data_IF_858383655450
#
_entry.id   IF_858383655450
#
_cell.length_a   1.000
_cell.length_b   1.000
_cell.length_c   1.000
_cell.angle_alpha   90.00
_cell.angle_beta   90.00
_cell.angle_gamma   90.00
#
_symmetry.space_group_name_H-M   'P 1'
#
loop_
_entity.id
_entity.type
_entity.pdbx_description
1 polymer ?
#
# COMPACT_ATOMS: atom_id res chain seq x y z
N UNK A 1 14.55 -34.49 30.26
CA UNK A 1 15.28 -34.31 29.49
C UNK A 1 14.22 -33.93 28.06
N UNK A 2 12.95 -34.43 28.23
CA UNK A 2 11.95 -34.13 26.67
C UNK A 2 11.21 -32.88 26.66
N UNK A 3 11.21 -32.48 27.80
CA UNK A 3 9.74 -31.32 28.27
C UNK A 3 10.59 -30.13 27.72
N UNK A 4 11.78 -30.14 28.08
CA UNK A 4 12.76 -28.57 27.61
C UNK A 4 12.87 -28.46 27.00
N UNK A 5 13.09 -29.15 25.63
CA UNK A 5 13.16 -29.47 24.51
C UNK A 5 12.28 -28.98 23.72
N UNK A 6 10.87 -29.46 23.75
CA UNK A 6 9.87 -28.73 23.61
C UNK A 6 9.64 -27.43 24.05
N UNK A 7 9.48 -27.07 24.82
CA UNK A 7 9.23 -25.77 25.37
C UNK A 7 10.07 -24.96 24.92
N UNK A 8 11.67 -25.09 24.45
CA UNK A 8 12.15 -24.31 23.56
C UNK A 8 11.57 -24.09 21.98
N UNK A 9 11.43 -25.39 21.94
CA UNK A 9 10.84 -25.52 20.12
C UNK A 9 9.38 -24.42 20.33
N UNK A 10 8.42 -24.63 21.22
CA UNK A 10 7.12 -23.42 20.84
C UNK A 10 8.21 -22.19 20.96
N UNK A 11 9.14 -21.44 22.20
CA UNK A 11 8.86 -20.39 22.07
C UNK A 11 9.70 -19.53 21.05
N UNK A 12 10.39 -20.62 20.47
CA UNK A 12 11.07 -20.18 19.10
C UNK A 12 10.29 -20.14 17.69
N UNK A 13 8.94 -20.93 17.79
CA UNK A 13 7.92 -20.70 16.98
C UNK A 13 6.61 -19.44 17.24
N UNK A 14 6.74 -19.37 18.16
CA UNK A 14 5.76 -17.90 18.77
C UNK A 14 6.41 -16.38 17.84
N UNK A 15 7.85 -16.54 18.04
CA UNK A 15 8.66 -15.36 17.81
C UNK A 15 8.35 -15.21 16.08
N UNK A 16 8.41 -16.40 15.77
CA UNK A 16 8.30 -16.66 13.93
C UNK A 16 7.24 -16.16 13.45
N UNK A 17 6.20 -16.35 14.18
CA UNK A 17 4.51 -15.95 13.94
C UNK A 17 4.54 -14.33 13.66
N UNK A 18 5.19 -13.38 14.10
CA UNK A 18 5.22 -11.69 14.19
C UNK A 18 6.31 -11.44 12.57
N UNK A 19 6.74 -12.35 12.20
CA UNK A 19 7.96 -11.88 11.26
C UNK A 19 7.19 -12.29 9.82
N UNK A 20 5.71 -12.60 9.89
CA UNK A 20 5.16 -12.86 8.47
C UNK A 20 3.87 -12.10 8.66
N UNK A 21 3.61 -11.06 9.13
CA UNK A 21 2.28 -10.41 8.97
C UNK A 21 2.91 -9.37 7.96
N UNK A 22 1.87 -9.13 7.18
CA UNK A 22 2.33 -7.78 6.37
C UNK A 22 1.95 -6.99 7.22
N UNK A 23 3.18 -5.36 6.98
CA UNK A 23 1.98 -4.43 7.93
C UNK A 23 0.31 -4.33 7.06
N UNK A 24 -0.26 -3.92 7.91
CA UNK A 24 -1.31 -3.78 7.81
C UNK A 24 -1.76 -2.29 6.95
N UNK A 25 -0.44 -1.76 6.39
CA UNK A 25 -0.54 -0.58 5.91
C UNK A 25 -1.49 -0.41 4.59
N UNK A 26 -2.54 -0.58 4.59
CA UNK A 26 -3.07 0.33 2.93
C UNK A 26 -3.33 -0.85 2.09
N UNK A 27 -3.53 -2.22 2.34
CA UNK A 27 -4.54 -2.67 1.50
C UNK A 27 -6.19 -2.06 0.37
N UNK A 28 -5.52 -1.07 0.27
CA UNK A 28 -6.07 -0.11 -1.43
C UNK A 28 -6.31 -1.20 -2.02
N UNK A 29 -7.31 -1.88 -2.57
CA UNK A 29 -7.26 -3.03 -3.17
C UNK A 29 -6.91 -2.55 -4.45
N UNK A 30 -5.68 -3.67 -5.22
CA UNK A 30 -5.53 -3.33 -6.57
C UNK A 30 -6.43 -1.88 -7.25
N UNK A 31 -6.39 -0.46 -6.80
CA UNK A 31 -6.82 0.81 -7.43
C UNK A 31 -5.49 0.66 -8.55
N UNK A 32 -6.35 0.86 -10.04
CA UNK A 32 -4.99 0.74 -11.22
C UNK A 32 -3.90 1.78 -10.66
N UNK A 33 -3.05 1.64 -11.64
CA UNK A 33 -1.89 2.09 -11.63
C UNK A 33 -2.14 4.10 -12.21
N UNK A 34 -1.15 5.05 -11.41
CA UNK A 34 -1.22 6.38 -11.74
C UNK A 34 -0.63 6.21 -13.16
N UNK A 35 -1.38 7.19 -14.51
CA UNK A 35 -0.68 7.51 -15.92
C UNK A 35 0.40 7.67 -15.55
N UNK A 36 1.70 8.37 -16.43
CA UNK A 36 2.73 8.79 -16.35
C UNK A 36 2.37 9.98 -16.93
N UNK A 37 2.93 11.03 -16.23
CA UNK A 37 2.60 12.55 -16.87
C UNK A 37 3.76 12.78 -17.66
N UNK A 38 2.60 13.02 -18.86
CA UNK A 38 3.72 13.85 -20.01
C UNK A 38 4.79 15.17 -19.58
N UNK A 39 4.78 15.86 -18.67
CA UNK A 39 5.36 16.88 -18.47
C UNK A 39 4.49 17.62 -17.17
N UNK A 40 5.16 19.01 -16.73
CA UNK A 40 4.90 19.67 -15.51
C UNK A 40 2.98 19.82 -15.48
N UNK A 41 2.33 19.72 -14.45
CA UNK A 41 1.19 19.95 -14.91
C UNK A 41 0.83 21.33 -13.73
N UNK A 42 -0.24 22.22 -13.57
CA UNK A 42 -0.61 23.10 -12.75
C UNK A 42 -0.17 22.29 -11.11
N UNK A 43 1.22 23.50 -10.51
CA UNK A 43 1.66 23.15 -9.38
C UNK A 43 0.19 23.62 -8.09
N UNK A 44 -0.32 21.99 -7.71
CA UNK A 44 -1.58 22.80 -7.12
C UNK A 44 -1.69 21.19 -6.20
N UNK A 45 -1.58 21.33 -4.82
CA UNK A 45 -2.26 20.14 -4.19
C UNK A 45 -3.49 19.66 -4.06
N UNK A 46 -4.14 19.09 -4.25
CA UNK A 46 -5.79 18.94 -4.41
C UNK A 46 -5.72 17.60 -3.46
N UNK A 47 -4.58 16.88 -3.42
CA UNK A 47 -4.80 15.27 -2.06
C UNK A 47 -3.46 15.35 -1.84
N UNK A 48 -3.41 14.31 -0.66
CA UNK A 48 -2.49 14.05 -0.23
C UNK A 48 -1.64 12.66 0.18
N UNK A 49 -3.00 11.84 -0.51
CA UNK A 49 -3.11 10.19 -0.31
C UNK A 49 -4.46 9.59 -0.96
N UNK A 50 -4.38 8.60 -1.60
CA UNK A 50 -5.90 8.04 -1.98
C UNK A 50 -7.16 8.08 -1.22
N UNK A 51 -6.82 8.19 0.05
CA UNK A 51 -7.93 8.51 0.89
C UNK A 51 -8.65 9.91 0.80
N UNK A 52 -8.18 10.49 0.52
CA UNK A 52 -8.50 12.11 0.33
C UNK A 52 -9.28 11.82 -1.41
N UNK A 53 -9.42 10.82 -2.24
CA UNK A 53 -10.12 10.80 -3.31
C UNK A 53 -11.57 10.20 -3.59
N UNK A 54 -11.72 9.99 -4.29
CA UNK A 54 -13.38 9.93 -4.41
C UNK A 54 -13.14 8.23 -4.41
N UNK A 55 -14.22 7.35 -4.96
CA UNK A 55 -14.08 5.92 -5.07
C UNK A 55 -13.35 5.57 -6.65
N UNK A 56 -12.64 4.93 -6.75
CA UNK A 56 -12.02 4.32 -8.29
C UNK A 56 -11.20 5.33 -8.44
N UNK A 57 -10.16 6.41 -8.05
CA UNK A 57 -9.58 7.32 -7.95
C UNK A 57 -8.15 7.24 -6.70
N UNK A 58 -7.18 7.52 -7.55
CA UNK A 58 -6.17 7.96 -6.50
C UNK A 58 -5.13 9.34 -6.62
N UNK A 59 -4.83 9.53 -5.56
CA UNK A 59 -3.88 11.00 -5.54
C UNK A 59 -2.42 10.67 -6.31
N UNK A 60 -2.54 11.19 -7.95
CA UNK A 60 -1.78 11.10 -8.54
C UNK A 60 -0.57 12.42 -8.44
N UNK A 61 0.62 12.40 -9.06
CA UNK A 61 1.36 13.44 -9.22
C UNK A 61 1.04 14.11 -10.77
N UNK A 62 0.70 14.94 -11.19
CA UNK A 62 0.65 15.50 -12.47
C UNK A 62 2.35 16.22 -12.95
N UNK A 63 2.81 15.69 -12.44
CA UNK A 63 4.24 16.38 -13.08
C UNK A 63 4.79 17.82 -12.41
N UNK A 64 3.99 18.33 -11.79
CA UNK A 64 4.38 19.42 -10.15
C UNK A 64 3.75 18.95 -8.90
N UNK A 65 2.52 19.29 -9.12
CA UNK A 65 1.84 18.42 -7.30
C UNK A 65 0.98 17.23 -7.81
N UNK A 66 0.03 17.05 -6.62
CA UNK A 66 -0.95 15.59 -6.76
C UNK A 66 -2.51 16.23 -6.54
N UNK A 67 -2.83 15.53 -7.58
CA UNK A 67 -4.60 15.57 -8.34
C UNK A 67 -5.60 14.10 -7.96
N UNK A 68 -6.41 14.03 -8.02
CA UNK A 68 -7.51 12.73 -7.96
C UNK A 68 -7.72 12.40 -9.35
N UNK A 69 -6.97 10.98 -9.86
CA UNK A 69 -7.51 10.49 -11.01
C UNK A 69 -7.59 9.61 -10.67
N UNK A 70 -8.58 9.38 -11.65
CA UNK A 70 -10.16 7.75 -12.36
C UNK A 70 -8.23 6.92 -12.66
N UNK A 71 -8.50 6.07 -11.97
CA UNK A 71 -7.38 4.65 -12.65
C UNK A 71 -8.29 3.55 -12.72
N UNK A 72 -7.91 2.95 -14.28
CA UNK A 72 -8.28 1.63 -14.85
C UNK A 72 -7.85 0.51 -13.76
N UNK A 73 -8.56 -0.26 -13.34
CA UNK A 73 -7.79 -1.84 -12.71
C UNK A 73 -7.41 -2.02 -13.73
N UNK A 74 -5.74 -2.62 -13.69
CA UNK A 74 -4.90 -2.96 -14.76
C UNK A 74 -5.53 -4.59 -14.50
N UNK A 75 -6.33 -4.92 -15.42
CA UNK A 75 -6.47 -6.48 -15.59
C UNK A 75 -5.41 -7.14 -17.07
N UNK A 76 -4.34 -7.61 -16.38
CA UNK A 76 -3.24 -8.29 -17.15
C UNK A 76 -2.92 -9.54 -16.87
#
# INVERSE_FOLDING_TARGET
>A
MKASSLLLLLSLGLLAIWAQLPPASGQTGSLGECPKPSGAGICVEMCGSDDSCGPGERCCSNGCGHVCTKVTKGYR
#
